data_IF_932896192935
#
_entry.id   IF_932896192935
#
_cell.length_a   1.000
_cell.length_b   1.000
_cell.length_c   1.000
_cell.angle_alpha   90.00
_cell.angle_beta   90.00
_cell.angle_gamma   90.00
#
_symmetry.space_group_name_H-M   'P 1'
#
loop_
_entity.id
_entity.type
_entity.pdbx_description
1 polymer ?
#
# COMPACT_ATOMS: atom_id res chain seq x y z
N UNK A 1 30.19 52.35 4.80
CA UNK A 1 29.53 53.59 4.67
C UNK A 1 28.28 53.32 5.02
N UNK A 2 27.63 54.32 5.78
CA UNK A 2 26.41 54.44 6.73
C UNK A 2 25.16 53.82 5.86
N UNK A 3 24.26 53.09 6.09
CA UNK A 3 23.28 53.62 5.32
C UNK A 3 21.85 53.81 5.62
N UNK A 4 21.53 55.24 6.57
CA UNK A 4 20.99 55.77 7.31
C UNK A 4 19.75 56.48 6.80
N UNK A 5 19.72 56.14 5.33
CA UNK A 5 18.23 56.78 4.93
C UNK A 5 17.83 56.20 3.96
N UNK A 6 16.95 54.35 4.35
CA UNK A 6 15.29 54.29 3.94
C UNK A 6 15.11 53.48 5.06
N UNK A 7 14.60 53.94 6.09
CA UNK A 7 13.90 52.90 7.04
C UNK A 7 12.39 53.04 7.31
N UNK A 8 11.95 53.89 5.93
CA UNK A 8 10.40 54.03 6.33
C UNK A 8 10.07 52.84 5.45
N UNK A 9 9.34 51.92 5.64
CA UNK A 9 8.20 51.19 5.68
C UNK A 9 7.05 52.35 5.41
N UNK A 10 6.74 53.05 4.25
CA UNK A 10 5.72 53.89 4.30
C UNK A 10 4.28 53.18 3.91
N UNK A 11 3.76 53.11 4.85
CA UNK A 11 2.28 52.69 4.96
C UNK A 11 1.43 52.31 3.95
N UNK A 12 1.00 50.51 3.76
CA UNK A 12 -0.31 50.38 3.50
C UNK A 12 -0.43 48.60 3.58
N UNK A 13 0.67 47.81 4.17
CA UNK A 13 0.53 46.40 4.03
C UNK A 13 1.94 46.09 5.37
N UNK A 14 1.78 44.73 4.97
CA UNK A 14 3.20 43.78 5.86
C UNK A 14 4.28 44.09 5.37
N UNK A 15 5.36 45.06 5.47
CA UNK A 15 6.57 45.79 4.76
C UNK A 15 7.54 44.88 6.32
N UNK A 16 8.42 45.05 5.43
CA UNK A 16 9.60 44.36 6.26
C UNK A 16 11.16 44.42 6.17
N UNK A 17 11.83 45.15 6.66
CA UNK A 17 13.43 46.11 6.07
C UNK A 17 14.02 44.88 6.37
N UNK A 18 14.70 44.64 5.32
CA UNK A 18 15.84 43.72 5.22
C UNK A 18 17.14 44.41 4.54
N UNK A 19 18.34 44.02 5.32
CA UNK A 19 19.31 45.10 5.52
C UNK A 19 19.93 44.60 3.92
N UNK A 20 20.40 45.63 3.01
CA UNK A 20 20.97 45.35 1.52
C UNK A 20 22.06 44.35 1.86
N UNK A 21 21.71 43.41 1.25
CA UNK A 21 23.55 42.24 0.84
C UNK A 21 24.37 42.87 0.35
N UNK A 22 24.59 43.94 0.03
CA UNK A 22 25.19 44.35 -1.59
C UNK A 22 25.58 43.64 -2.49
N UNK A 23 26.42 44.20 -3.27
CA UNK A 23 26.79 43.34 -4.63
C UNK A 23 27.51 42.10 -4.67
N UNK A 24 26.75 41.41 -5.69
CA UNK A 24 26.77 39.95 -5.93
C UNK A 24 25.89 38.54 -5.66
N UNK A 25 25.11 38.93 -4.29
CA UNK A 25 24.12 38.60 -3.56
C UNK A 25 22.82 38.36 -4.05
N UNK A 26 22.11 37.23 -4.09
CA UNK A 26 20.67 37.16 -4.48
C UNK A 26 20.02 37.65 -3.41
N UNK A 27 19.17 38.39 -3.28
CA UNK A 27 17.92 38.51 -2.52
C UNK A 27 16.85 37.38 -3.37
N UNK A 28 16.20 36.76 -2.33
CA UNK A 28 14.91 36.23 -2.34
C UNK A 28 14.45 35.50 -1.54
N UNK A 29 13.17 35.83 -2.29
CA UNK A 29 11.79 35.46 -1.08
C UNK A 29 11.40 34.45 -0.86
N UNK A 30 11.32 33.97 0.24
CA UNK A 30 10.38 32.30 0.14
C UNK A 30 9.13 32.35 -0.03
N UNK A 31 7.96 31.12 -0.34
CA UNK A 31 6.81 30.96 -0.68
C UNK A 31 6.37 29.81 -0.27
N UNK A 32 5.23 29.54 0.59
CA UNK A 32 4.93 28.08 0.65
C UNK A 32 4.57 27.69 -0.85
N UNK A 33 3.99 26.16 -1.18
CA UNK A 33 3.91 26.01 -2.42
C UNK A 33 3.86 25.41 -3.51
N UNK A 34 3.93 24.56 -4.46
CA UNK A 34 4.84 24.76 -5.44
C UNK A 34 4.73 25.85 -7.02
N UNK A 35 3.82 26.08 -7.06
CA UNK A 35 2.50 27.45 -7.54
C UNK A 35 2.23 28.42 -7.47
N UNK A 36 3.28 29.13 -6.13
CA UNK A 36 2.92 30.28 -5.66
C UNK A 36 3.75 31.49 -6.83
N UNK A 37 3.04 32.42 -7.69
CA UNK A 37 3.59 33.07 -8.53
C UNK A 37 4.54 34.23 -7.80
N UNK A 38 5.87 34.12 -8.41
CA UNK A 38 6.69 35.23 -7.87
C UNK A 38 5.98 36.61 -8.20
N UNK A 39 6.69 37.22 -6.93
CA UNK A 39 6.17 38.78 -7.26
C UNK A 39 7.00 39.37 -7.78
N UNK A 40 6.21 40.65 -8.55
CA UNK A 40 6.89 40.81 -9.36
C UNK A 40 8.14 41.58 -9.95
N UNK A 41 8.74 41.99 -8.83
CA UNK A 41 10.33 42.35 -8.82
C UNK A 41 11.72 40.73 -8.67
N UNK A 42 10.99 39.89 -8.63
CA UNK A 42 11.60 38.58 -7.96
C UNK A 42 11.25 37.73 -8.80
N UNK A 43 11.30 38.31 -10.52
CA UNK A 43 11.28 37.27 -11.51
C UNK A 43 12.44 36.45 -12.18
N UNK A 44 13.42 37.00 -11.37
CA UNK A 44 14.91 36.92 -12.27
C UNK A 44 15.10 35.21 -12.07
N UNK A 45 14.87 34.75 -10.72
CA UNK A 45 15.41 32.99 -10.51
C UNK A 45 13.94 32.62 -10.02
N UNK A 46 13.55 31.46 -10.22
CA UNK A 46 12.69 30.38 -9.35
C UNK A 46 13.22 29.50 -9.06
N UNK A 47 13.35 28.48 -7.71
CA UNK A 47 14.09 27.61 -7.31
C UNK A 47 12.94 27.20 -6.46
N UNK A 48 12.97 25.29 -6.76
CA UNK A 48 11.23 25.14 -6.35
C UNK A 48 12.12 23.62 -4.90
N UNK A 49 11.95 23.83 -3.70
CA UNK A 49 12.99 22.95 -2.72
C UNK A 49 11.36 21.96 -1.93
N UNK A 50 11.98 20.91 -2.25
CA UNK A 50 11.10 19.63 -1.09
C UNK A 50 11.85 19.50 0.01
N UNK A 51 11.07 19.95 1.29
CA UNK A 51 11.53 19.21 2.86
C UNK A 51 11.24 17.94 2.73
N UNK A 52 12.34 17.39 3.64
CA UNK A 52 12.56 15.56 3.91
C UNK A 52 11.47 15.06 3.74
N UNK A 53 10.09 15.40 4.44
CA UNK A 53 8.65 15.51 4.62
C UNK A 53 7.63 15.32 3.64
N UNK A 54 8.04 16.01 2.17
CA UNK A 54 7.59 16.26 1.24
C UNK A 54 7.86 15.25 -0.12
N UNK A 55 7.26 14.44 0.65
CA UNK A 55 7.14 12.81 -0.09
C UNK A 55 5.86 12.26 0.15
N UNK A 56 4.86 11.74 -1.03
CA UNK A 56 4.22 10.67 -0.34
C UNK A 56 4.53 9.69 -1.04
N UNK A 57 4.58 8.26 -0.23
CA UNK A 57 5.06 6.90 -0.76
C UNK A 57 3.75 6.46 -0.88
N UNK A 58 3.55 5.97 -1.88
CA UNK A 58 2.15 4.83 -2.12
C UNK A 58 3.43 3.94 -2.31
N UNK A 59 4.18 3.31 -2.49
CA UNK A 59 4.86 1.83 -2.77
C UNK A 59 4.66 1.06 -1.45
N UNK A 60 4.15 0.02 -2.37
CA UNK A 60 3.81 -1.29 -1.31
C UNK A 60 3.77 -2.36 -2.61
N UNK A 61 3.19 -3.61 -1.81
CA UNK A 61 2.95 -4.79 -2.25
C UNK A 61 1.98 -5.53 -2.83
N UNK A 62 1.89 -5.79 -4.09
CA UNK A 62 0.61 -6.68 -3.96
C UNK A 62 0.31 -7.62 -2.73
N UNK A 63 -1.25 -7.97 -2.41
CA UNK A 63 -1.40 -8.96 -1.54
C UNK A 63 -0.88 -10.11 -2.10
N UNK A 64 0.43 -10.67 -0.73
CA UNK A 64 0.35 -12.70 -0.69
C UNK A 64 -1.00 -13.24 -0.96
N UNK A 65 -1.07 -13.89 -1.95
CA UNK A 65 -1.72 -15.19 -1.90
C UNK A 65 -1.48 -16.44 -2.64
N UNK A 66 -2.13 -17.62 -1.78
CA UNK A 66 -1.80 -18.79 -2.70
C UNK A 66 -3.08 -19.29 -3.25
N UNK A 67 -2.29 -19.93 -4.19
CA UNK A 67 -2.95 -20.53 -5.73
C UNK A 67 -3.75 -21.77 -5.12
N UNK A 68 -4.42 -22.98 -5.93
CA UNK A 68 -5.11 -24.12 -5.80
C UNK A 68 -3.80 -24.86 -5.05
N UNK A 69 -4.65 -25.34 -3.49
CA UNK A 69 -3.48 -26.45 -3.57
C UNK A 69 -3.42 -27.44 -3.94
N UNK A 70 -1.99 -28.19 -4.64
CA UNK A 70 -1.71 -29.35 -4.66
C UNK A 70 -0.81 -30.36 -4.09
N UNK A 71 -1.65 -31.53 -4.76
CA UNK A 71 -1.17 -32.30 -3.46
C UNK A 71 -1.86 -32.95 -2.17
N UNK A 72 -3.21 -32.35 -1.93
CA UNK A 72 -3.64 -32.10 -0.68
C UNK A 72 -4.74 -32.95 -1.05
N UNK A 73 -5.07 -34.25 0.19
CA UNK A 73 -5.87 -34.93 -0.03
C UNK A 73 -6.43 -35.12 1.58
N UNK A 74 -7.97 -36.00 1.76
CA UNK A 74 -8.68 -36.29 2.63
C UNK A 74 -8.45 -37.81 2.58
N UNK A 75 -8.24 -38.35 3.80
CA UNK A 75 -8.64 -39.92 3.87
C UNK A 75 -9.87 -39.78 5.06
N UNK A 76 -10.56 -40.93 4.73
CA UNK A 76 -11.60 -41.15 5.86
C UNK A 76 -11.96 -42.62 5.70
N UNK A 77 -13.13 -43.42 6.49
CA UNK A 77 -13.55 -45.00 6.91
C UNK A 77 -15.32 -44.37 6.91
N UNK A 78 -15.78 -44.83 5.64
CA UNK A 78 -17.26 -44.98 6.03
C UNK A 78 -17.64 -46.17 6.98
N UNK A 79 -18.62 -46.37 7.94
CA UNK A 79 -19.29 -47.26 8.38
C UNK A 79 -20.68 -47.24 8.27
N UNK A 80 -20.99 -48.05 7.63
CA UNK A 80 -22.67 -48.30 7.95
C UNK A 80 -23.21 -49.48 8.89
N UNK A 81 -24.28 -49.58 9.03
CA UNK A 81 -25.02 -49.92 10.02
C UNK A 81 -26.56 -50.38 9.86
N UNK A 82 -27.11 -51.29 10.69
CA UNK A 82 -28.36 -51.59 10.49
C UNK A 82 -29.30 -51.12 10.98
N UNK A 83 -28.69 -50.76 12.23
CA UNK A 83 -29.54 -50.32 13.23
C UNK A 83 -29.29 -48.89 13.90
N UNK A 84 -30.01 -48.17 13.73
CA UNK A 84 -30.23 -46.62 14.48
C UNK A 84 -29.09 -46.07 15.54
N UNK A 85 -28.12 -46.84 16.36
CA UNK A 85 -27.45 -46.89 17.26
C UNK A 85 -25.91 -46.91 16.48
N UNK A 86 -26.04 -47.07 15.70
CA UNK A 86 -24.45 -47.45 15.44
C UNK A 86 -23.99 -48.37 16.18
N UNK A 87 -24.50 -49.40 16.37
CA UNK A 87 -23.76 -50.53 17.25
C UNK A 87 -23.52 -51.72 15.96
N UNK A 88 -24.19 -52.15 15.27
CA UNK A 88 -24.25 -53.24 14.48
C UNK A 88 -23.33 -52.70 12.94
N UNK A 89 -22.28 -52.78 13.04
CA UNK A 89 -21.48 -52.58 11.92
C UNK A 89 -21.87 -53.74 10.60
N UNK A 90 -22.19 -52.99 9.56
CA UNK A 90 -22.84 -54.35 8.40
C UNK A 90 -21.02 -54.26 7.39
N UNK A 91 -20.75 -53.07 7.22
CA UNK A 91 -20.09 -52.71 5.92
C UNK A 91 -18.53 -51.36 6.11
N UNK A 92 -17.80 -51.45 5.95
CA UNK A 92 -16.97 -50.73 5.81
C UNK A 92 -15.97 -50.44 4.41
N UNK A 93 -15.78 -48.74 4.31
CA UNK A 93 -14.86 -48.64 2.96
C UNK A 93 -14.07 -47.71 3.18
N UNK A 94 -13.12 -47.29 3.05
CA UNK A 94 -11.89 -46.09 3.03
C UNK A 94 -12.54 -45.37 1.95
N UNK A 95 -11.88 -44.17 1.75
CA UNK A 95 -12.27 -42.79 1.54
C UNK A 95 -11.09 -42.33 0.56
N UNK A 96 -11.06 -41.83 -0.04
CA UNK A 96 -9.90 -41.16 -0.76
C UNK A 96 -10.11 -40.04 -1.47
N UNK A 97 -10.07 -38.23 -1.02
CA UNK A 97 -10.15 -37.69 -2.14
C UNK A 97 -8.65 -37.58 -3.34
N UNK A 98 -8.44 -37.20 -4.37
CA UNK A 98 -9.91 -36.26 -5.09
C UNK A 98 -10.50 -37.41 -5.91
N UNK A 99 -10.86 -38.75 -5.64
CA UNK A 99 -11.71 -39.69 -6.61
C UNK A 99 -13.00 -39.72 -5.81
N UNK A 100 -13.61 -39.71 -6.86
CA UNK A 100 -15.23 -40.63 -6.54
C UNK A 100 -15.04 -41.86 -6.33
N UNK A 101 -15.79 -42.06 -5.32
CA UNK A 101 -15.90 -43.79 -4.44
C UNK A 101 -17.25 -44.28 -4.72
N UNK A 102 -18.07 -44.64 -5.50
CA UNK A 102 -19.23 -44.94 -5.53
C UNK A 102 -18.95 -47.07 -5.29
N UNK A 103 -19.78 -47.24 -4.24
CA UNK A 103 -19.91 -48.63 -4.06
C UNK A 103 -20.95 -49.22 -3.73
N UNK A 104 -21.50 -50.11 -4.10
CA UNK A 104 -22.77 -50.96 -4.63
C UNK A 104 -22.91 -52.05 -2.99
N UNK A 105 -23.89 -51.62 -2.50
CA UNK A 105 -24.78 -52.14 -1.27
C UNK A 105 -24.95 -53.21 -1.62
N UNK A 106 -24.57 -54.61 -1.14
CA UNK A 106 -25.00 -55.91 -1.26
C UNK A 106 -25.60 -57.34 -0.11
N UNK A 107 -26.64 -57.51 -0.35
CA UNK A 107 -27.58 -57.73 -1.34
C UNK A 107 -28.92 -56.78 -1.10
N UNK A 108 -29.15 -56.68 -2.57
CA UNK A 108 -30.36 -55.69 -2.85
C UNK A 108 -31.26 -56.00 -1.60
N UNK A 109 -31.99 -54.71 -1.16
CA UNK A 109 -33.16 -54.54 0.06
C UNK A 109 -31.97 -54.43 1.18
N UNK A 110 -30.79 -54.56 1.51
CA UNK A 110 -29.97 -54.76 2.65
C UNK A 110 -30.44 -52.79 3.93
N UNK A 111 -30.68 -53.12 4.58
CA UNK A 111 -31.08 -52.15 5.36
C UNK A 111 -29.91 -51.38 5.70
N UNK A 112 -30.24 -50.01 5.73
CA UNK A 112 -29.30 -49.20 6.32
C UNK A 112 -29.81 -47.92 7.37
N UNK A 113 -29.97 -48.17 8.33
CA UNK A 113 -29.80 -47.46 9.50
C UNK A 113 -29.29 -46.05 10.00
N UNK A 114 -28.18 -46.38 9.87
CA UNK A 114 -26.94 -45.29 10.05
C UNK A 114 -25.97 -45.12 9.41
N UNK A 115 -25.15 -44.28 9.26
CA UNK A 115 -23.71 -44.05 8.52
C UNK A 115 -22.63 -43.09 9.67
N UNK A 116 -21.59 -43.96 9.70
CA UNK A 116 -20.51 -42.63 10.58
C UNK A 116 -19.28 -42.96 9.61
N UNK A 117 -18.74 -41.30 9.50
CA UNK A 117 -17.24 -41.87 9.34
C UNK A 117 -16.28 -41.73 10.34
N UNK A 118 -15.16 -42.22 10.48
CA UNK A 118 -14.18 -42.34 11.39
C UNK A 118 -12.67 -42.40 10.73
N UNK A 119 -11.34 -42.06 11.42
CA UNK A 119 -10.41 -41.98 10.68
C UNK A 119 -10.41 -41.01 9.91
N UNK A 120 -11.02 -39.67 9.77
CA UNK A 120 -11.12 -38.59 8.91
C UNK A 120 -9.50 -37.87 9.13
N UNK A 121 -8.63 -37.89 7.94
CA UNK A 121 -7.58 -37.30 8.08
C UNK A 121 -7.08 -36.36 6.99
N UNK A 122 -6.81 -35.49 7.49
CA UNK A 122 -6.47 -34.20 6.09
C UNK A 122 -5.17 -34.00 6.20
N UNK A 123 -4.60 -34.47 4.98
CA UNK A 123 -2.92 -34.11 4.35
C UNK A 123 -2.60 -32.82 4.02
N UNK A 124 -2.06 -31.94 4.68
CA UNK A 124 -1.94 -30.81 3.75
C UNK A 124 -1.30 -31.09 2.47
N UNK A 125 -1.64 -30.30 1.34
CA UNK A 125 -1.18 -29.50 -0.27
C UNK A 125 -0.23 -28.68 0.33
N UNK A 126 0.50 -28.05 -0.84
CA UNK A 126 1.20 -26.88 -1.28
C UNK A 126 0.29 -26.40 -2.57
N UNK A 127 1.10 -24.86 -2.26
CA UNK A 127 0.08 -23.98 -3.04
C UNK A 127 2.00 -23.14 -4.09
N UNK A 128 1.41 -22.49 -5.30
CA UNK A 128 1.82 -21.78 -5.56
C UNK A 128 2.05 -20.52 -5.01
N UNK A 129 2.68 -19.78 -4.24
CA UNK A 129 3.02 -18.40 -4.17
C UNK A 129 2.79 -16.95 -5.15
N UNK A 130 1.77 -16.44 -5.12
CA UNK A 130 1.60 -15.92 -5.77
C UNK A 130 1.27 -14.23 -4.88
N UNK A 131 1.41 -12.62 -5.99
CA UNK A 131 1.09 -11.49 -5.16
C UNK A 131 2.59 -11.27 -4.75
N UNK A 132 2.72 -10.11 -4.17
CA UNK A 132 4.32 -9.56 -3.58
C UNK A 132 5.12 -8.77 -4.67
N UNK A 133 4.12 -8.56 -6.14
CA UNK A 133 4.54 -7.58 -7.19
C UNK A 133 4.84 -6.33 -6.44
N UNK A 134 5.72 -5.48 -6.38
CA UNK A 134 6.02 -4.13 -6.20
C UNK A 134 4.85 -3.34 -6.99
N UNK A 135 3.90 -1.84 -6.51
CA UNK A 135 3.21 -1.30 -7.10
C UNK A 135 3.29 -0.30 -6.06
N UNK A 136 2.29 0.91 -6.71
CA UNK A 136 2.46 2.13 -6.40
C UNK A 136 3.60 2.83 -6.81
N UNK A 137 4.22 4.26 -6.27
CA UNK A 137 5.53 4.85 -6.36
C UNK A 137 5.15 5.73 -5.30
N UNK A 138 6.87 6.51 -5.50
CA UNK A 138 7.23 7.94 -4.00
C UNK A 138 7.16 8.97 -5.38
N UNK A 139 6.12 9.88 -4.53
CA UNK A 139 6.16 11.32 -5.54
C UNK A 139 6.68 12.33 -4.57
N UNK A 140 6.60 13.54 -5.40
CA UNK A 140 7.01 14.92 -4.03
C UNK A 140 5.67 15.44 -3.74
N UNK A 141 5.57 15.93 -2.81
CA UNK A 141 4.19 16.09 -2.48
C UNK A 141 4.34 17.74 -2.92
N UNK A 142 3.70 18.52 -3.64
CA UNK A 142 3.49 19.59 -4.07
C UNK A 142 2.83 20.57 -2.95
N UNK A 143 2.24 20.13 -2.26
CA UNK A 143 1.72 20.82 -1.32
C UNK A 143 2.36 21.23 0.09
N UNK A 144 3.41 20.67 -0.24
CA UNK A 144 4.82 21.10 0.88
C UNK A 144 5.71 21.99 0.13
N UNK A 145 6.00 21.80 -1.13
CA UNK A 145 7.27 22.29 -1.76
C UNK A 145 6.83 23.85 -1.43
N UNK A 146 8.08 23.84 -1.27
CA UNK A 146 8.77 25.50 -1.31
C UNK A 146 9.56 26.02 -1.89
N UNK A 147 9.02 27.28 -2.28
CA UNK A 147 9.28 28.09 -3.85
C UNK A 147 10.04 29.47 -3.09
N UNK A 148 11.19 29.53 -4.07
CA UNK A 148 12.03 30.97 -3.85
C UNK A 148 12.34 31.28 -4.98
N UNK A 149 11.71 32.41 -5.10
CA UNK A 149 11.48 33.39 -5.93
C UNK A 149 13.14 34.75 -5.56
N UNK A 150 13.81 34.96 -6.85
CA UNK A 150 14.72 35.66 -6.63
C UNK A 150 15.21 37.51 -7.27
N UNK A 151 15.33 37.96 -7.13
CA UNK A 151 15.27 39.34 -7.60
C UNK A 151 16.56 39.09 -8.06
N UNK A 152 17.08 40.01 -9.31
CA UNK A 152 18.32 40.37 -10.04
C UNK A 152 19.39 40.96 -9.24
N UNK A 153 20.61 40.49 -8.80
CA UNK A 153 21.56 40.94 -7.90
C UNK A 153 22.09 42.62 -8.11
N UNK A 154 21.83 43.54 -9.03
CA UNK A 154 22.54 45.00 -9.86
C UNK A 154 20.60 45.31 -9.73
N UNK A 155 20.21 45.27 -9.20
CA UNK A 155 18.01 45.65 -9.44
C UNK A 155 18.85 46.77 -8.49
N UNK A 156 19.12 46.86 -7.70
CA UNK A 156 18.78 48.21 -7.25
C UNK A 156 20.35 49.51 -7.10
N UNK A 157 21.65 49.28 -8.35
CA UNK A 157 21.95 49.92 -8.48
C UNK A 157 22.01 51.11 -10.00
N UNK A 158 20.35 51.40 -10.57
CA UNK A 158 20.13 52.37 -10.79
C UNK A 158 19.47 53.46 -10.37
#
# INVERSE_FOLDING_TARGET
MNNTVDDACADAGTQYCVSDPGPGWLQCVVREGADAPCPDNYNWARYEMFPEDAVIDERDCEECACGPPEGSACTASIHLYEGPVCSSQSEQFGMLSPHDQCQNIGPPGHALAGKAITNLEYVPGTCAATGGAPKGEAKRDMTKAVTFCCLYPFYLIN
#
